data_IF_467082902024
#
_entry.id   IF_467082902024
#
_cell.length_a   1.000
_cell.length_b   1.000
_cell.length_c   1.000
_cell.angle_alpha   90.00
_cell.angle_beta   90.00
_cell.angle_gamma   90.00
#
_symmetry.space_group_name_H-M   'P 1'
#
loop_
_entity.id
_entity.type
_entity.pdbx_description
1 polymer ?
#
# COMPACT_ATOMS: atom_id res chain seq x y z
N UNK A 1 18.06 -9.27 4.20
CA UNK A 1 17.17 -8.32 4.07
C UNK A 1 15.61 -8.88 4.65
N UNK A 2 15.01 -8.31 5.49
CA UNK A 2 13.85 -8.90 6.35
C UNK A 2 12.70 -7.68 5.71
N UNK A 3 11.84 -7.98 5.89
CA UNK A 3 10.53 -7.20 5.31
C UNK A 3 10.15 -6.72 6.41
N UNK A 4 9.33 -5.52 6.85
CA UNK A 4 8.96 -4.84 7.92
C UNK A 4 7.32 -4.51 7.50
N UNK A 5 6.34 -5.60 7.68
CA UNK A 5 4.91 -5.45 7.84
C UNK A 5 4.51 -4.53 8.09
N UNK A 6 4.71 -4.22 9.31
CA UNK A 6 4.21 -3.32 10.19
C UNK A 6 4.47 -1.90 9.42
N UNK A 7 5.40 -1.18 9.03
CA UNK A 7 5.87 -0.40 7.70
C UNK A 7 5.11 -0.08 6.96
N UNK A 8 5.09 -1.48 6.25
CA UNK A 8 3.73 -1.32 4.95
C UNK A 8 2.40 -1.21 5.41
N UNK A 9 1.74 -1.77 6.23
CA UNK A 9 0.43 -1.65 7.28
C UNK A 9 0.50 0.53 7.26
N UNK A 10 1.62 0.96 8.14
CA UNK A 10 1.49 1.78 8.49
C UNK A 10 1.52 2.92 7.38
N UNK A 11 2.36 2.50 6.11
CA UNK A 11 1.85 3.53 4.80
C UNK A 11 0.77 2.67 3.89
N UNK A 12 0.14 1.68 4.48
CA UNK A 12 -1.15 1.77 3.91
C UNK A 12 -2.41 2.23 4.04
N UNK A 13 -1.88 3.04 5.98
CA UNK A 13 -3.34 3.65 6.45
C UNK A 13 -2.84 5.36 6.03
N UNK A 14 -1.97 5.72 5.71
CA UNK A 14 -1.55 7.12 5.79
C UNK A 14 -1.91 7.17 4.16
N UNK A 15 -2.34 6.29 3.08
CA UNK A 15 -2.81 6.12 2.05
C UNK A 15 -4.03 6.35 1.77
N UNK A 16 -4.98 5.67 3.12
CA UNK A 16 -6.17 5.88 2.85
C UNK A 16 -6.60 7.26 3.82
N UNK A 17 -5.86 7.56 4.69
CA UNK A 17 -6.10 9.03 5.40
C UNK A 17 -6.06 10.02 4.13
N UNK A 18 -5.06 9.95 3.67
CA UNK A 18 -5.05 11.02 2.02
C UNK A 18 -6.42 10.67 1.19
N UNK A 19 -6.67 9.17 1.05
CA UNK A 19 -8.04 9.59 0.00
C UNK A 19 -8.66 10.21 1.07
N UNK A 20 -9.51 9.71 2.31
CA UNK A 20 -10.17 10.79 3.35
C UNK A 20 -9.84 12.33 3.41
N UNK A 21 -8.77 13.10 3.47
CA UNK A 21 -8.39 14.49 2.76
C UNK A 21 -9.06 14.78 1.68
N UNK A 22 -8.84 14.28 0.23
CA UNK A 22 -9.29 14.39 -0.63
C UNK A 22 -10.48 14.53 -0.81
N UNK A 23 -11.86 13.31 0.04
CA UNK A 23 -12.90 13.56 -0.09
C UNK A 23 -13.75 14.82 0.45
N UNK A 24 -13.31 15.32 1.58
CA UNK A 24 -13.26 16.16 2.65
C UNK A 24 -12.84 17.53 1.62
N UNK A 25 -11.86 18.07 0.94
CA UNK A 25 -11.57 18.83 -0.11
C UNK A 25 -12.91 19.05 -1.28
N UNK A 26 -13.03 17.49 -1.51
CA UNK A 26 -14.21 17.40 -2.26
C UNK A 26 -15.47 18.06 -1.80
N UNK A 27 -15.41 17.78 -0.87
CA UNK A 27 -16.94 18.21 -0.32
C UNK A 27 -17.15 19.71 -0.25
N UNK A 28 -15.72 20.20 0.53
CA UNK A 28 -15.71 21.43 0.34
C UNK A 28 -15.89 22.37 -0.55
N UNK A 29 -15.36 22.02 -1.90
CA UNK A 29 -15.18 22.23 -3.16
C UNK A 29 -17.03 22.79 -3.81
N UNK A 30 -17.34 21.14 -3.43
CA UNK A 30 -19.39 21.50 -4.08
C UNK A 30 -20.09 22.61 -3.14
N UNK A 31 -19.59 22.49 -2.01
CA UNK A 31 -20.27 23.67 -1.08
C UNK A 31 -20.10 25.10 -1.41
N UNK A 32 -18.64 25.06 -1.27
CA UNK A 32 -17.88 26.67 -2.43
C UNK A 32 -18.49 27.10 -3.48
N UNK A 33 -18.72 25.76 -4.67
CA UNK A 33 -19.98 26.24 -5.86
C UNK A 33 -20.88 26.28 -5.39
N UNK A 34 -21.64 25.90 -4.40
CA UNK A 34 -23.08 26.23 -4.00
C UNK A 34 -23.73 27.61 -3.72
N UNK A 35 -22.30 27.95 -2.70
CA UNK A 35 -22.44 29.43 -2.33
C UNK A 35 -21.89 30.43 -3.56
N UNK A 36 -21.24 30.36 -4.04
CA UNK A 36 -20.88 31.36 -5.48
C UNK A 36 -22.03 31.02 -6.45
N UNK A 37 -22.64 30.07 -6.61
CA UNK A 37 -23.84 30.06 -7.52
C UNK A 37 -25.20 30.94 -7.14
N UNK A 38 -25.52 30.98 -5.75
CA UNK A 38 -26.09 31.61 -4.83
C UNK A 38 -26.05 33.22 -4.61
N UNK A 39 -25.03 33.49 -4.72
CA UNK A 39 -24.77 34.80 -4.92
C UNK A 39 -24.44 35.85 -6.36
N UNK A 40 -23.73 34.84 -7.23
CA UNK A 40 -23.40 35.21 -8.35
C UNK A 40 -23.97 34.24 -9.56
N UNK A 41 -24.91 35.11 -10.37
CA UNK A 41 -25.82 34.44 -11.52
C UNK A 41 -25.53 35.38 -13.00
N UNK A 42 -24.08 34.79 -13.17
CA UNK A 42 -23.34 36.09 -14.38
C UNK A 42 -22.81 34.57 -15.53
N UNK A 43 -23.09 35.00 -16.76
CA UNK A 43 -22.89 34.00 -17.60
C UNK A 43 -21.38 32.96 -17.95
N UNK A 44 -20.24 34.00 -16.77
CA UNK A 44 -18.73 33.31 -16.49
C UNK A 44 -19.18 32.13 -15.42
N UNK A 45 -20.05 32.41 -14.65
CA UNK A 45 -20.03 31.26 -13.71
C UNK A 45 -20.29 30.05 -14.10
N UNK A 46 -20.69 29.33 -15.66
CA UNK A 46 -20.60 28.40 -16.17
C UNK A 46 -19.26 27.93 -16.23
N UNK A 47 -18.11 28.56 -16.52
CA UNK A 47 -16.69 28.45 -16.73
C UNK A 47 -16.27 27.60 -15.27
N UNK A 48 -16.53 28.75 -13.82
CA UNK A 48 -16.05 28.62 -12.78
C UNK A 48 -17.30 26.76 -12.43
N UNK A 49 -18.23 26.80 -12.52
CA UNK A 49 -19.04 25.38 -12.28
C UNK A 49 -18.05 24.35 -13.04
N UNK A 50 -17.29 24.76 -14.32
CA UNK A 50 -16.98 23.39 -15.36
C UNK A 50 -15.70 22.88 -14.83
N UNK A 51 -15.00 23.76 -14.42
CA UNK A 51 -13.71 24.04 -13.58
C UNK A 51 -13.56 23.08 -12.27
N UNK A 52 -14.81 23.75 -11.49
CA UNK A 52 -14.67 23.24 -10.61
C UNK A 52 -15.59 21.57 -10.43
N UNK A 53 -16.42 21.01 -11.48
CA UNK A 53 -16.91 19.43 -11.78
C UNK A 53 -15.50 19.12 -12.77
N UNK A 54 -14.65 19.77 -13.29
CA UNK A 54 -13.43 19.16 -13.86
C UNK A 54 -12.68 18.34 -12.50
N UNK A 55 -12.03 19.61 -11.71
CA UNK A 55 -11.33 18.84 -10.17
C UNK A 55 -11.97 18.15 -9.55
N UNK A 56 -13.36 18.17 -9.30
CA UNK A 56 -13.89 17.36 -8.16
C UNK A 56 -13.70 15.66 -9.02
N UNK A 57 -14.29 15.51 -10.28
CA UNK A 57 -13.73 14.72 -11.00
C UNK A 57 -12.31 13.89 -11.24
N UNK A 58 -11.63 14.98 -11.39
CA UNK A 58 -9.88 14.23 -10.79
C UNK A 58 -9.64 13.68 -9.58
N UNK A 59 -9.98 14.65 -8.30
CA UNK A 59 -10.10 14.34 -6.97
C UNK A 59 -10.63 12.52 -6.51
N UNK A 60 -11.98 12.71 -7.57
CA UNK A 60 -12.41 11.23 -7.02
C UNK A 60 -11.75 9.92 -7.70
N UNK A 61 -11.24 10.08 -8.86
CA UNK A 61 -10.22 9.13 -9.33
C UNK A 61 -9.18 9.26 -8.93
N UNK A 62 -8.31 10.24 -8.42
CA UNK A 62 -6.85 9.84 -7.06
C UNK A 62 -7.42 9.38 -6.14
N UNK A 63 -8.87 9.35 -5.48
CA UNK A 63 -9.04 8.74 -4.19
C UNK A 63 -9.03 7.12 -4.56
N UNK A 64 -9.98 6.94 -5.67
CA UNK A 64 -10.20 5.73 -5.94
C UNK A 64 -8.81 5.05 -6.32
N UNK A 65 -7.76 5.48 -6.76
CA UNK A 65 -6.39 4.94 -6.82
C UNK A 65 -5.70 4.99 -5.53
N UNK A 66 -5.71 6.15 -5.06
CA UNK A 66 -4.95 5.81 -3.39
C UNK A 66 -5.79 4.63 -2.54
N UNK A 67 -7.60 4.71 -2.84
CA UNK A 67 -7.54 2.92 -1.75
C UNK A 67 -7.26 1.84 -2.47
N UNK A 68 -7.00 1.86 -3.68
CA UNK A 68 -6.73 0.49 -4.66
C UNK A 68 -4.92 0.45 -4.52
N UNK A 69 -4.27 1.07 -4.03
CA UNK A 69 -2.69 0.91 -3.89
C UNK A 69 -2.65 0.16 -2.54
N UNK A 70 -3.66 1.02 -1.27
CA UNK A 70 -3.17 0.31 0.04
C UNK A 70 -3.11 -1.03 0.40
N UNK A 71 -4.40 -1.80 0.17
CA UNK A 71 -4.33 -3.19 -0.39
C UNK A 71 -3.26 -3.83 -0.75
N UNK A 72 -2.52 -3.02 -2.26
CA UNK A 72 -1.46 -4.14 -2.51
C UNK A 72 -0.68 -3.96 -2.10
N UNK A 73 0.04 -2.69 -1.56
CA UNK A 73 1.16 -2.78 -0.55
C UNK A 73 1.29 -4.47 0.73
N UNK A 74 -0.21 -3.92 0.92
CA UNK A 74 0.06 -4.62 2.42
C UNK A 74 -0.09 -6.23 1.85
N UNK A 75 -0.46 -6.65 0.58
CA UNK A 75 -0.57 -8.09 -0.07
C UNK A 75 0.99 -8.33 -0.32
N UNK A 76 1.67 -7.00 -1.17
CA UNK A 76 3.32 -7.46 -1.40
C UNK A 76 3.68 -7.51 -0.13
N UNK A 77 3.73 -6.77 0.70
CA UNK A 77 4.37 -7.01 2.03
C UNK A 77 4.29 -8.53 2.63
N UNK A 78 3.31 -8.92 2.89
CA UNK A 78 2.94 -10.49 3.06
C UNK A 78 3.51 -10.84 2.38
N UNK A 79 3.48 -10.96 0.73
CA UNK A 79 4.00 -11.95 -0.06
C UNK A 79 5.53 -12.21 0.42
N UNK A 80 5.95 -10.70 0.40
CA UNK A 80 7.70 -11.04 0.61
C UNK A 80 7.98 -11.88 1.90
N UNK A 81 7.51 -11.28 3.21
CA UNK A 81 7.38 -12.43 4.45
C UNK A 81 7.51 -13.68 4.17
N UNK A 82 6.30 -13.89 3.71
CA UNK A 82 6.02 -15.30 3.29
C UNK A 82 7.28 -16.57 2.60
N UNK A 83 8.17 -15.86 1.42
CA UNK A 83 9.14 -15.95 0.70
C UNK A 83 10.01 -16.08 1.63
N UNK A 84 10.74 -15.04 2.40
CA UNK A 84 11.70 -14.89 3.19
C UNK A 84 11.78 -15.89 4.32
N UNK A 85 10.40 -16.24 4.85
CA UNK A 85 10.36 -17.51 5.96
C UNK A 85 10.43 -18.70 5.13
N UNK A 86 9.71 -18.93 4.28
CA UNK A 86 10.38 -20.31 3.85
C UNK A 86 11.72 -20.18 3.08
N UNK A 87 12.51 -19.58 2.63
CA UNK A 87 13.86 -19.44 2.55
C UNK A 87 14.55 -19.60 3.34
N UNK A 88 14.58 -19.03 4.83
CA UNK A 88 15.09 -19.37 5.77
C UNK A 88 15.11 -20.67 6.68
N UNK A 89 14.08 -21.14 5.96
CA UNK A 89 13.36 -22.38 6.61
C UNK A 89 14.02 -23.48 5.61
N UNK A 90 14.54 -23.22 4.47
CA UNK A 90 14.83 -24.36 3.93
C UNK A 90 16.17 -24.21 3.98
N UNK A 91 17.04 -23.29 4.32
CA UNK A 91 18.57 -22.59 4.52
C UNK A 91 18.50 -23.65 5.78
N UNK A 92 17.83 -23.52 6.76
CA UNK A 92 17.92 -24.31 8.22
C UNK A 92 18.08 -25.70 7.98
N UNK A 93 17.16 -26.08 7.08
CA UNK A 93 16.82 -27.52 6.98
C UNK A 93 17.73 -28.28 5.82
N UNK A 94 18.85 -27.98 5.31
CA UNK A 94 19.76 -27.73 4.64
C UNK A 94 20.93 -27.65 5.74
N UNK A 95 21.77 -26.52 6.14
CA UNK A 95 22.36 -26.51 7.14
C UNK A 95 22.35 -28.01 8.02
N UNK A 96 21.02 -28.18 8.65
CA UNK A 96 20.75 -29.17 9.54
C UNK A 96 21.11 -30.87 8.99
N UNK A 97 20.73 -30.53 7.78
CA UNK A 97 20.99 -32.11 7.22
C UNK A 97 22.39 -32.26 6.65
N UNK A 98 23.60 -31.16 6.06
CA UNK A 98 25.01 -31.17 6.19
C UNK A 98 25.66 -31.06 7.53
N UNK A 99 25.00 -30.78 8.39
CA UNK A 99 25.75 -30.95 9.79
C UNK A 99 25.49 -32.57 10.24
N UNK A 100 24.39 -33.26 9.99
CA UNK A 100 24.25 -34.48 10.50
C UNK A 100 25.28 -35.66 9.45
N UNK A 101 25.25 -35.65 8.13
CA UNK A 101 26.06 -35.93 7.22
C UNK A 101 27.12 -35.97 8.12
N UNK A 102 28.03 -34.72 7.66
CA UNK A 102 29.53 -34.57 8.40
C UNK A 102 29.64 -35.33 9.89
N UNK A 103 28.83 -35.04 10.36
CA UNK A 103 28.98 -35.91 11.84
C UNK A 103 28.73 -37.52 11.62
N UNK A 104 28.05 -38.08 10.99
CA UNK A 104 27.68 -39.36 10.27
C UNK A 104 28.54 -40.06 9.74
N UNK A 105 29.60 -38.85 8.89
CA UNK A 105 31.17 -39.41 8.34
C UNK A 105 32.22 -39.59 9.04
N UNK A 106 32.13 -38.32 10.02
CA UNK A 106 33.13 -38.61 10.96
C UNK A 106 33.51 -39.82 11.81
N UNK A 107 31.97 -40.20 12.57
CA UNK A 107 31.99 -41.38 12.92
C UNK A 107 32.10 -42.55 12.31
N UNK A 108 32.04 -42.89 10.99
CA UNK A 108 31.97 -43.93 10.45
C UNK A 108 33.97 -44.04 9.94
N UNK A 109 34.37 -43.41 9.91
CA UNK A 109 35.95 -42.84 9.73
C UNK A 109 36.82 -43.18 11.00
N UNK A 110 35.78 -42.89 11.96
CA UNK A 110 36.94 -42.91 13.41
C UNK A 110 36.56 -44.36 13.93
N UNK A 111 36.05 -45.58 13.26
CA UNK A 111 35.79 -46.83 14.19
C UNK A 111 36.46 -47.85 12.89
N UNK A 112 37.89 -47.37 12.47
CA UNK A 112 39.24 -48.24 12.45
C UNK A 112 40.10 -48.24 13.11
#
# INVERSE_FOLDING_TARGET
>A
MKINVGQAYSQANRISDYAQDLNDIKSRLQDFKGNLNSGWQAQEMVYINNAINSISREISELQTLLFSIGPDIVAAANEIRREEEAREAAERAAAERAAAEREARLKNTGLR
#
